data_IF_478247629910
#
_entry.id   IF_478247629910
#
_cell.length_a   1.000
_cell.length_b   1.000
_cell.length_c   1.000
_cell.angle_alpha   90.00
_cell.angle_beta   90.00
_cell.angle_gamma   90.00
#
_symmetry.space_group_name_H-M   'P 1'
#
loop_
_entity.id
_entity.type
_entity.pdbx_description
1 polymer ?
#
# COMPACT_ATOMS: atom_id res chain seq x y z
N UNK A 1 -1.40 37.25 6.22
CA UNK A 1 -2.21 38.79 6.72
C UNK A 1 -4.16 38.97 6.09
N UNK A 2 -4.51 39.37 6.63
CA UNK A 2 -6.27 39.17 6.34
C UNK A 2 -6.23 40.89 5.90
N UNK A 3 -6.77 41.63 5.47
CA UNK A 3 -7.22 43.07 5.09
C UNK A 3 -8.63 42.95 4.53
N UNK A 4 -9.42 43.89 5.42
CA UNK A 4 -10.96 44.07 5.37
C UNK A 4 -11.20 45.82 5.29
N UNK A 5 -11.47 46.31 4.30
CA UNK A 5 -12.16 47.07 4.02
C UNK A 5 -13.50 47.93 5.23
N UNK A 6 -13.48 48.28 5.95
CA UNK A 6 -14.52 49.40 6.88
C UNK A 6 -15.45 50.21 6.18
N UNK A 7 -17.09 50.35 6.78
CA UNK A 7 -17.57 51.42 5.95
C UNK A 7 -17.00 53.08 5.77
N UNK A 8 -16.19 52.97 6.36
CA UNK A 8 -15.18 54.52 6.88
C UNK A 8 -14.06 54.58 5.57
N UNK A 9 -13.91 53.48 5.05
CA UNK A 9 -12.76 53.65 4.38
C UNK A 9 -11.15 53.14 4.53
N UNK A 10 -10.97 53.01 5.87
CA UNK A 10 -10.38 52.67 6.71
C UNK A 10 -9.59 51.17 6.13
N UNK A 11 -8.82 50.74 6.43
CA UNK A 11 -8.39 49.15 6.00
C UNK A 11 -7.75 48.66 7.27
N UNK A 12 -8.33 47.48 7.86
CA UNK A 12 -8.03 46.55 8.99
C UNK A 12 -7.16 45.75 8.42
N UNK A 13 -5.91 45.31 9.65
CA UNK A 13 -5.19 44.20 8.75
C UNK A 13 -4.66 43.33 9.87
N UNK A 14 -5.34 41.63 10.24
CA UNK A 14 -4.90 40.61 10.80
C UNK A 14 -3.75 40.00 10.19
N UNK A 15 -3.02 39.65 11.37
CA UNK A 15 -2.15 38.89 11.38
C UNK A 15 -2.48 37.41 11.67
N UNK A 16 -2.82 36.71 10.78
CA UNK A 16 -3.05 35.38 11.21
C UNK A 16 -2.41 34.48 11.13
N UNK A 17 -2.20 33.38 12.39
CA UNK A 17 -0.79 32.40 12.81
C UNK A 17 -0.73 31.66 11.57
N UNK A 18 -1.82 30.85 10.72
CA UNK A 18 -1.33 30.22 9.64
C UNK A 18 -1.67 30.62 8.62
N UNK A 19 -1.40 29.93 7.31
CA UNK A 19 -1.76 30.28 6.19
C UNK A 19 -2.66 29.01 5.42
N UNK A 20 -3.91 29.16 4.45
CA UNK A 20 -4.47 28.08 3.95
C UNK A 20 -3.84 26.75 3.57
N UNK A 21 -2.31 26.82 3.50
CA UNK A 21 -1.84 25.48 3.18
C UNK A 21 -1.42 25.21 4.48
N UNK A 22 -0.85 25.50 5.57
CA UNK A 22 -0.38 25.08 7.10
C UNK A 22 -1.77 24.08 7.54
N UNK A 23 -2.93 24.94 7.79
CA UNK A 23 -4.14 24.83 8.25
C UNK A 23 -5.37 24.65 7.86
N UNK A 24 -5.64 24.08 6.66
CA UNK A 24 -6.74 24.10 5.46
C UNK A 24 -8.06 23.69 6.12
N UNK A 25 -8.00 22.93 7.55
CA UNK A 25 -9.09 22.20 7.53
C UNK A 25 -10.08 23.56 8.56
N UNK A 26 -9.00 24.56 9.42
CA UNK A 26 -9.53 25.89 10.04
C UNK A 26 -9.46 26.95 8.88
N UNK A 27 -9.19 27.26 7.72
CA UNK A 27 -9.46 28.00 7.09
C UNK A 27 -10.78 28.45 6.34
N UNK A 28 -11.51 28.98 6.91
CA UNK A 28 -12.58 29.67 6.67
C UNK A 28 -12.19 30.79 5.53
N UNK A 29 -13.00 30.50 4.10
CA UNK A 29 -12.32 31.52 3.16
C UNK A 29 -13.73 32.27 3.49
N UNK A 30 -13.00 34.33 3.31
CA UNK A 30 -13.70 35.09 3.72
C UNK A 30 -13.41 35.98 2.22
N UNK A 31 -15.08 36.02 1.27
CA UNK A 31 -14.55 37.05 0.13
C UNK A 31 -14.24 38.46 0.45
N UNK A 32 -14.55 39.08 1.34
CA UNK A 32 -14.57 40.72 2.43
C UNK A 32 -13.10 40.91 2.51
N UNK A 33 -12.73 39.62 2.68
CA UNK A 33 -10.93 39.88 3.11
C UNK A 33 -10.14 39.89 1.71
N UNK A 34 -9.07 40.76 1.52
CA UNK A 34 -8.05 40.59 0.81
C UNK A 34 -6.82 39.43 1.84
N UNK A 35 -6.47 38.35 1.28
CA UNK A 35 -5.64 37.43 1.82
C UNK A 35 -4.63 37.76 1.18
N UNK A 36 -3.30 38.47 1.80
CA UNK A 36 -1.82 38.36 1.61
C UNK A 36 -1.12 37.45 2.20
N UNK A 37 -0.57 36.57 2.03
CA UNK A 37 1.04 35.35 2.41
C UNK A 37 1.89 35.44 1.35
N UNK A 38 2.68 35.07 1.80
CA UNK A 38 4.42 34.52 0.70
C UNK A 38 3.91 33.58 -0.22
N UNK A 39 4.51 33.93 -1.37
CA UNK A 39 4.52 32.49 -2.19
C UNK A 39 4.56 31.58 -1.90
N UNK A 40 3.74 31.03 -1.77
CA UNK A 40 3.81 29.24 -1.47
C UNK A 40 3.97 28.44 -2.60
N UNK A 41 5.36 28.06 -2.38
CA UNK A 41 5.11 26.00 -3.59
C UNK A 41 4.40 24.89 -3.66
N UNK A 42 3.38 25.54 -2.54
CA UNK A 42 2.09 24.77 -2.49
C UNK A 42 0.86 25.10 -3.40
N UNK A 43 1.25 26.41 -4.18
CA UNK A 43 0.15 27.24 -5.00
C UNK A 43 -0.04 26.44 -6.05
N UNK A 44 1.09 25.63 -6.30
CA UNK A 44 0.48 25.26 -8.11
C UNK A 44 0.53 23.38 -7.56
N UNK A 45 -0.38 23.11 -6.54
CA UNK A 45 -0.67 22.11 -6.09
C UNK A 45 0.00 20.66 -6.60
N UNK A 46 1.23 20.45 -6.24
CA UNK A 46 1.83 19.73 -6.67
C UNK A 46 1.45 18.55 -6.12
N UNK A 47 1.07 17.78 -5.16
CA UNK A 47 1.38 16.48 -4.53
C UNK A 47 0.21 15.83 -5.53
N UNK A 48 0.01 15.00 -5.99
CA UNK A 48 -1.00 14.08 -6.89
C UNK A 48 -1.59 13.10 -5.46
N UNK A 49 -2.55 12.65 -6.17
CA UNK A 49 -3.13 11.32 -5.23
C UNK A 49 -3.93 11.90 -4.39
N UNK A 50 -4.10 12.77 -3.84
CA UNK A 50 -4.84 13.79 -2.86
C UNK A 50 -4.05 13.34 -1.47
N UNK A 51 -2.45 13.64 -1.83
CA UNK A 51 -1.69 13.83 -0.78
C UNK A 51 -1.45 15.79 -0.35
N UNK A 52 -0.78 15.55 0.90
CA UNK A 52 -0.96 17.20 1.09
C UNK A 52 0.33 17.46 0.79
N UNK A 53 0.32 18.98 0.64
CA UNK A 53 0.99 19.86 0.65
C UNK A 53 1.22 20.56 2.31
N UNK A 54 2.82 20.58 1.98
CA UNK A 54 3.60 20.80 3.33
C UNK A 54 4.41 22.29 2.96
N UNK A 55 4.28 23.11 2.87
CA UNK A 55 4.96 24.12 2.63
C UNK A 55 5.85 24.76 3.64
N UNK A 56 7.41 25.09 2.89
CA UNK A 56 8.40 25.15 3.50
C UNK A 56 9.27 27.33 3.10
N UNK A 57 8.38 27.65 3.82
CA UNK A 57 8.84 29.16 3.32
C UNK A 57 10.44 29.40 3.65
N UNK A 58 11.20 28.86 4.34
CA UNK A 58 12.32 29.56 4.53
C UNK A 58 13.60 29.03 3.58
N UNK A 59 13.16 27.75 2.66
CA UNK A 59 13.94 26.96 1.25
C UNK A 59 12.86 27.56 0.02
N UNK A 60 11.85 28.03 0.30
CA UNK A 60 10.91 28.12 -0.93
C UNK A 60 10.87 26.79 -1.72
N UNK A 61 10.57 25.86 -0.48
CA UNK A 61 9.75 24.36 -1.28
C UNK A 61 8.85 24.16 -0.61
N UNK A 62 8.61 22.47 -0.35
CA UNK A 62 7.10 21.93 -0.23
C UNK A 62 7.90 20.55 0.33
N UNK A 63 7.19 19.71 0.75
CA UNK A 63 6.84 18.13 0.94
C UNK A 63 6.08 17.88 0.88
N UNK A 64 5.50 16.57 0.23
CA UNK A 64 4.31 15.42 0.14
C UNK A 64 4.42 14.63 1.09
N UNK A 65 3.04 14.80 1.60
CA UNK A 65 2.48 13.86 2.53
C UNK A 65 1.39 12.97 1.88
N UNK A 66 1.65 11.46 1.37
CA UNK A 66 1.27 10.93 0.83
C UNK A 66 0.19 9.76 1.26
N UNK A 67 -1.14 10.08 1.16
CA UNK A 67 -2.33 8.41 1.11
C UNK A 67 -1.81 7.81 1.48
N UNK A 68 -2.32 6.64 2.04
CA UNK A 68 -2.06 5.09 2.54
C UNK A 68 -2.19 4.72 1.00
N UNK A 69 -0.97 3.95 0.67
CA UNK A 69 -1.28 3.40 -0.49
C UNK A 69 -0.22 3.87 -1.77
N UNK A 70 0.00 5.68 -1.36
CA UNK A 70 0.72 6.39 -2.85
C UNK A 70 2.04 6.24 -2.17
N UNK A 71 3.09 6.87 -3.17
CA UNK A 71 4.18 7.17 -2.32
C UNK A 71 5.70 7.65 -3.84
N UNK A 72 6.34 8.14 -3.59
CA UNK A 72 6.91 9.67 -4.45
C UNK A 72 6.85 10.93 -4.23
N UNK A 73 7.94 11.65 -4.70
CA UNK A 73 8.13 13.01 -4.38
C UNK A 73 6.73 13.71 -4.43
N UNK A 74 5.73 13.49 -5.61
CA UNK A 74 4.63 14.09 -5.59
C UNK A 74 3.45 13.17 -5.15
N UNK A 75 3.98 11.83 -4.81
CA UNK A 75 2.28 10.70 -4.31
C UNK A 75 2.25 10.27 -5.55
N UNK A 76 3.09 10.23 -6.47
CA UNK A 76 2.52 10.19 -8.12
C UNK A 76 2.37 8.16 -8.15
N UNK A 77 3.08 7.25 -7.32
CA UNK A 77 3.53 5.94 -7.33
C UNK A 77 2.33 5.91 -6.85
N UNK A 78 2.06 4.01 -6.93
CA UNK A 78 1.19 3.50 -5.54
C UNK A 78 2.02 2.06 -5.31
N UNK A 79 1.79 1.79 -4.12
CA UNK A 79 2.70 1.05 -3.88
C UNK A 79 1.96 0.09 -4.39
N UNK A 80 3.66 -0.81 -4.83
CA UNK A 80 2.91 -2.52 -5.84
C UNK A 80 2.91 -3.88 -4.74
N UNK A 81 3.39 -3.71 -3.90
CA UNK A 81 3.71 -4.66 -2.36
C UNK A 81 3.38 -4.15 -1.23
N UNK A 82 3.55 -5.16 -0.66
CA UNK A 82 3.34 -5.06 0.89
C UNK A 82 4.78 -4.66 1.52
N UNK A 83 5.67 -5.29 0.94
CA UNK A 83 7.34 -5.11 1.14
C UNK A 83 7.88 -3.51 1.05
N UNK A 84 7.20 -3.20 -0.43
CA UNK A 84 7.37 -1.70 -0.23
C UNK A 84 6.81 -0.63 0.74
N UNK A 85 5.22 -1.16 1.20
CA UNK A 85 5.04 -0.43 2.33
C UNK A 85 5.89 -0.70 3.62
N UNK A 86 6.40 -1.91 3.93
CA UNK A 86 7.55 -2.07 5.19
C UNK A 86 8.59 -1.18 4.46
N UNK A 87 8.96 -1.09 3.61
CA UNK A 87 10.33 -0.30 3.58
C UNK A 87 10.21 1.58 3.59
N UNK A 88 9.35 1.87 3.20
CA UNK A 88 8.59 3.01 3.21
C UNK A 88 8.33 3.58 4.82
N UNK A 89 7.31 2.91 5.27
CA UNK A 89 6.66 3.25 6.73
C UNK A 89 7.47 3.15 7.99
N UNK A 90 8.21 1.30 7.68
CA UNK A 90 8.40 1.21 8.48
C UNK A 90 7.57 0.88 9.18
N UNK A 91 6.65 -0.04 8.77
CA UNK A 91 5.25 -0.55 9.41
C UNK A 91 5.87 -1.53 10.08
N UNK A 92 5.15 -1.99 11.27
CA UNK A 92 4.78 -3.10 11.94
C UNK A 92 3.75 -3.95 11.93
N UNK A 93 2.94 -3.29 11.49
CA UNK A 93 1.01 -3.73 12.16
C UNK A 93 0.72 -4.17 11.02
N UNK A 94 -0.01 -5.28 10.90
CA UNK A 94 -0.23 -5.96 9.47
C UNK A 94 -1.91 -5.16 9.55
N UNK A 95 -2.02 -4.51 8.48
CA UNK A 95 -3.15 -3.52 7.51
C UNK A 95 -3.68 -3.45 6.61
N UNK A 96 -4.68 -3.10 6.33
CA UNK A 96 -5.23 -3.72 4.58
C UNK A 96 -4.71 -2.09 4.40
N UNK A 97 -4.33 -2.53 2.74
CA UNK A 97 -3.61 -1.85 1.90
C UNK A 97 -4.33 -2.15 0.42
N UNK A 98 -4.59 -0.81 -0.05
CA UNK A 98 -5.03 -1.13 -1.73
C UNK A 98 -3.42 -0.64 -2.52
N UNK A 99 -3.39 -1.62 -2.69
CA UNK A 99 -1.72 -2.04 -3.58
C UNK A 99 -2.16 -1.62 -5.38
N UNK A 100 -1.37 -1.02 -6.11
CA UNK A 100 -1.58 -0.83 -7.32
C UNK A 100 -0.90 -1.36 -8.24
N UNK A 101 -1.66 -2.88 -9.10
CA UNK A 101 -0.59 -3.78 -9.27
C UNK A 101 -1.55 -3.84 -10.82
N UNK A 102 0.05 -3.97 -11.94
CA UNK A 102 -0.31 -3.61 -13.19
C UNK A 102 -1.53 -2.38 -13.44
N UNK A 103 -1.57 -1.19 -13.08
CA UNK A 103 -2.33 -0.19 -13.21
C UNK A 103 -3.91 -0.65 -12.29
N UNK A 104 -4.27 -1.62 -11.76
CA UNK A 104 -5.46 -2.26 -11.13
C UNK A 104 -5.24 -1.99 -9.64
N UNK A 105 -6.07 -1.68 -9.03
CA UNK A 105 -6.18 -1.77 -7.19
C UNK A 105 -6.79 -2.96 -6.47
N UNK A 106 -6.11 -3.37 -5.85
CA UNK A 106 -5.73 -4.39 -5.46
C UNK A 106 -5.50 -4.07 -4.19
N UNK A 107 -7.03 -4.65 -3.07
CA UNK A 107 -7.03 -4.48 -1.58
C UNK A 107 -6.62 -6.01 -0.83
N UNK A 108 -5.41 -5.83 -0.15
CA UNK A 108 -5.12 -6.90 0.40
C UNK A 108 -4.49 -6.56 1.79
N UNK A 109 -4.34 -7.56 2.95
CA UNK A 109 -4.07 -7.63 4.40
C UNK A 109 -2.39 -7.77 4.29
N UNK A 110 -1.97 -6.50 3.92
CA UNK A 110 -0.62 -6.77 4.49
C UNK A 110 0.24 -7.66 5.76
N UNK A 111 0.65 -9.10 5.47
CA UNK A 111 0.87 -8.97 6.70
C UNK A 111 2.59 -8.50 6.91
N UNK A 112 2.87 -7.79 8.20
CA UNK A 112 3.79 -6.95 8.62
C UNK A 112 4.83 -7.52 9.67
N UNK A 113 5.92 -7.53 9.87
CA UNK A 113 7.18 -7.48 11.08
C UNK A 113 7.12 -9.04 11.01
N UNK A 114 7.89 -9.37 11.93
CA UNK A 114 8.59 -10.84 12.33
C UNK A 114 7.09 -11.75 12.66
N UNK A 115 6.71 -12.30 11.56
CA UNK A 115 5.65 -13.28 11.60
C UNK A 115 7.00 -14.92 11.64
N UNK A 116 5.80 -15.84 11.43
CA UNK A 116 6.91 -17.27 11.02
C UNK A 116 7.49 -16.95 9.50
N UNK A 117 7.46 -16.03 8.90
CA UNK A 117 8.36 -16.01 7.52
C UNK A 117 9.62 -14.62 7.90
N UNK A 118 9.79 -14.12 9.18
CA UNK A 118 10.22 -13.34 8.90
C UNK A 118 10.18 -11.84 8.66
N UNK A 119 11.23 -10.82 9.39
CA UNK A 119 11.27 -9.76 9.40
C UNK A 119 10.41 -8.95 7.67
N UNK A 120 9.77 -8.60 7.84
CA UNK A 120 9.46 -7.36 6.20
C UNK A 120 7.69 -7.34 6.04
N UNK A 121 7.43 -6.56 4.98
CA UNK A 121 5.86 -6.87 4.24
C UNK A 121 5.92 -8.35 3.41
N UNK A 122 4.94 -8.65 3.95
CA UNK A 122 4.60 -10.13 3.13
C UNK A 122 3.44 -9.70 2.09
N UNK A 123 3.14 -9.72 0.82
CA UNK A 123 2.07 -9.43 -0.06
C UNK A 123 1.05 -10.99 -0.08
N UNK A 124 0.55 -11.27 -0.07
CA UNK A 124 -0.52 -12.43 0.32
C UNK A 124 -0.97 -12.10 -1.79
N UNK A 125 -0.74 -13.63 -1.91
CA UNK A 125 -0.91 -13.47 -3.54
C UNK A 125 -1.92 -14.86 -3.96
N UNK A 126 -2.17 -15.71 -2.67
CA UNK A 126 -3.13 -16.90 -3.09
C UNK A 126 -3.26 -17.69 -1.40
N UNK A 127 -4.60 -18.32 -1.04
CA UNK A 127 -5.29 -18.86 0.07
C UNK A 127 -5.54 -19.90 -0.84
N UNK A 128 -5.82 -21.09 0.15
CA UNK A 128 -5.99 -22.52 -0.67
C UNK A 128 -7.05 -23.44 0.54
N UNK A 129 -8.15 -23.75 0.87
CA UNK A 129 -8.23 -24.38 1.69
C UNK A 129 -8.27 -25.92 1.03
N UNK A 130 -7.65 -26.25 2.19
CA UNK A 130 -7.28 -27.88 1.61
C UNK A 130 -8.59 -28.86 2.00
N UNK A 131 -9.56 -28.43 2.27
CA UNK A 131 -10.90 -28.90 2.54
C UNK A 131 -11.45 -29.05 0.77
N UNK A 132 -11.04 -28.08 -0.05
CA UNK A 132 -11.77 -28.03 -1.22
C UNK A 132 -10.83 -28.17 -2.38
N UNK A 133 -11.62 -28.79 -3.52
CA UNK A 133 -11.06 -28.96 -4.80
C UNK A 133 -10.59 -27.91 -5.86
N UNK A 134 -10.88 -26.63 -5.21
CA UNK A 134 -10.97 -25.36 -6.28
C UNK A 134 -9.59 -25.13 -6.66
N UNK A 135 -8.44 -25.47 -5.54
CA UNK A 135 -7.01 -25.39 -5.76
C UNK A 135 -6.19 -26.54 -6.16
N UNK A 136 -7.14 -27.61 -6.62
CA UNK A 136 -6.35 -29.30 -7.20
C UNK A 136 -5.28 -29.20 -8.61
N UNK A 137 -4.49 -29.47 -7.82
CA UNK A 137 -2.75 -29.21 -8.41
C UNK A 137 -2.92 -29.55 -10.00
N UNK A 138 -4.51 -29.94 -10.63
CA UNK A 138 -4.70 -30.37 -11.97
C UNK A 138 -5.36 -28.86 -12.09
N UNK A 139 -5.98 -27.83 -11.73
CA UNK A 139 -6.63 -26.63 -11.71
C UNK A 139 -6.20 -25.92 -12.30
N UNK A 140 -6.75 -24.91 -13.36
CA UNK A 140 -6.35 -23.81 -14.67
C UNK A 140 -5.77 -23.02 -13.95
N UNK A 141 -6.23 -22.71 -12.62
CA UNK A 141 -5.79 -21.68 -11.67
C UNK A 141 -4.39 -21.35 -11.52
N UNK A 142 -3.23 -22.15 -11.53
CA UNK A 142 -1.97 -22.14 -11.55
C UNK A 142 -1.61 -21.95 -12.85
N UNK A 143 -2.09 -21.78 -13.66
CA UNK A 143 -1.16 -20.96 -15.09
C UNK A 143 -2.06 -20.40 -15.49
N UNK A 144 -2.97 -19.84 -15.18
CA UNK A 144 -3.97 -18.62 -15.96
C UNK A 144 -3.52 -17.05 -14.92
N UNK A 145 -4.10 -16.00 -15.63
CA UNK A 145 -4.30 -15.26 -15.30
C UNK A 145 -5.66 -14.61 -14.36
N UNK A 146 -6.31 -15.48 -14.19
CA UNK A 146 -7.77 -15.39 -13.36
C UNK A 146 -7.67 -14.89 -12.21
N UNK A 147 -8.52 -14.33 -11.86
CA UNK A 147 -8.90 -13.55 -10.53
C UNK A 147 -9.38 -14.85 -10.09
N UNK A 148 -9.51 -14.84 -8.51
CA UNK A 148 -10.35 -15.89 -7.80
C UNK A 148 -10.68 -15.18 -6.42
N UNK A 149 -12.06 -14.88 -6.05
CA UNK A 149 -13.07 -14.22 -4.76
C UNK A 149 -11.80 -13.52 -3.88
N UNK A 150 -11.58 -12.22 -4.60
CA UNK A 150 -10.52 -10.99 -4.39
C UNK A 150 -11.26 -10.82 -2.62
N UNK A 151 -12.27 -10.67 -2.06
CA UNK A 151 -12.72 -10.71 -0.72
C UNK A 151 -11.66 -11.23 0.04
N UNK A 152 -11.50 -12.55 0.03
CA UNK A 152 -10.59 -13.41 0.56
C UNK A 152 -9.15 -12.68 1.01
N UNK A 153 -8.16 -11.90 -0.19
CA UNK A 153 -7.33 -11.41 0.20
C UNK A 153 -7.83 -10.35 1.16
N UNK A 154 -8.51 -9.51 1.54
CA UNK A 154 -8.46 -8.52 3.15
C UNK A 154 -8.19 -9.68 4.29
N UNK A 155 -8.31 -10.92 4.40
CA UNK A 155 -8.67 -11.45 5.29
C UNK A 155 -7.12 -11.60 6.23
N UNK A 156 -7.18 -12.25 7.22
CA UNK A 156 -5.81 -13.43 7.50
C UNK A 156 -5.85 -14.93 7.13
N UNK A 157 -5.34 -15.62 8.11
CA UNK A 157 -5.05 -16.88 8.10
C UNK A 157 -6.37 -17.45 8.34
N UNK A 158 -7.28 -17.40 7.45
CA UNK A 158 -8.71 -18.36 7.61
C UNK A 158 -8.77 -18.89 6.20
N UNK A 159 -9.56 -19.53 6.55
CA UNK A 159 -10.74 -20.75 5.17
C UNK A 159 -10.87 -20.00 3.75
N UNK A 160 -11.01 -18.55 3.75
CA UNK A 160 -11.60 -18.02 2.65
C UNK A 160 -10.35 -18.00 1.56
N UNK A 161 -10.49 -18.87 0.65
CA UNK A 161 -9.77 -19.24 -0.61
C UNK A 161 -10.15 -17.91 -1.22
N UNK A 162 -8.98 -17.23 -1.75
CA UNK A 162 -8.47 -16.56 -2.69
C UNK A 162 -7.04 -16.31 -3.70
N UNK A 163 -7.28 -16.04 -5.27
CA UNK A 163 -6.25 -15.74 -5.69
C UNK A 163 -6.26 -14.40 -6.35
N UNK A 164 -5.24 -13.53 -6.38
CA UNK A 164 -5.03 -12.52 -6.02
C UNK A 164 -4.44 -11.83 -7.26
N UNK A 165 -4.54 -10.70 -8.15
CA UNK A 165 -3.26 -10.78 -9.03
C UNK A 165 -2.08 -10.68 -8.77
N UNK A 166 -1.56 -9.88 -7.29
CA UNK A 166 -0.59 -9.95 -7.21
C UNK A 166 -0.02 -11.47 -7.20
N UNK A 167 -0.87 -12.69 -7.16
CA UNK A 167 -0.14 -14.10 -7.88
C UNK A 167 0.84 -13.75 -9.20
N UNK A 168 0.71 -13.06 -10.39
CA UNK A 168 1.44 -13.11 -11.43
C UNK A 168 1.93 -11.43 -11.33
N UNK A 169 1.97 -10.29 -10.96
CA UNK A 169 1.88 -9.51 -11.31
C UNK A 169 3.04 -8.50 -9.85
N UNK A 170 3.37 -9.42 -8.90
CA UNK A 170 4.24 -9.10 -7.69
C UNK A 170 5.76 -10.10 -7.76
N UNK A 171 6.81 -9.44 -8.46
CA UNK A 171 8.05 -9.65 -8.35
C UNK A 171 8.52 -10.14 -6.75
N UNK A 172 9.32 -11.04 -6.35
CA UNK A 172 10.04 -11.62 -5.04
C UNK A 172 11.14 -11.61 -5.08
N UNK A 173 11.43 -12.02 -4.19
CA UNK A 173 13.12 -12.87 -3.32
C UNK A 173 13.20 -13.76 -2.73
N UNK A 174 11.74 -14.35 -1.92
CA UNK A 174 11.08 -14.63 -1.10
C UNK A 174 9.91 -15.73 -1.09
N UNK A 175 9.39 -16.58 -0.97
CA UNK A 175 8.50 -17.12 -0.60
C UNK A 175 8.23 -17.37 1.33
N UNK A 176 6.88 -16.98 1.34
CA UNK A 176 6.29 -17.34 2.46
C UNK A 176 5.17 -18.25 2.34
N UNK A 177 5.55 -19.67 2.85
CA UNK A 177 4.40 -20.60 2.79
C UNK A 177 3.98 -20.64 3.88
N UNK A 178 2.62 -20.26 4.73
CA UNK A 178 1.74 -20.78 5.99
C UNK A 178 0.96 -21.75 5.73
N UNK A 179 0.78 -22.88 6.38
CA UNK A 179 -0.04 -24.00 6.29
C UNK A 179 -0.71 -24.00 8.03
N UNK A 180 -1.68 -24.02 7.89
CA UNK A 180 -2.70 -24.54 9.26
C UNK A 180 -2.53 -26.02 9.56
N UNK A 181 -2.29 -26.83 10.34
CA UNK A 181 -2.31 -28.07 10.60
C UNK A 181 -2.92 -28.10 12.15
N UNK A 182 -4.17 -29.30 12.40
CA UNK A 182 -4.40 -29.05 14.11
C UNK A 182 -4.32 -28.02 14.65
N UNK A 183 -5.02 -26.79 13.68
CA UNK A 183 -5.04 -25.27 14.66
C UNK A 183 -4.28 -25.02 14.99
N UNK A 184 -2.99 -25.54 14.29
CA UNK A 184 -1.79 -24.59 14.36
C UNK A 184 -0.83 -24.25 13.03
N UNK A 185 -0.62 -22.68 12.89
CA UNK A 185 0.10 -21.78 11.77
C UNK A 185 1.51 -22.24 11.96
N UNK A 186 1.95 -22.91 11.28
CA UNK A 186 3.14 -23.42 10.73
C UNK A 186 3.61 -22.20 9.33
N UNK A 187 4.83 -22.11 9.71
CA UNK A 187 5.54 -21.27 8.47
C UNK A 187 7.09 -21.45 7.81
N UNK A 188 7.17 -21.65 6.06
CA UNK A 188 7.94 -22.01 5.52
C UNK A 188 8.38 -21.15 4.78
N UNK A 189 10.33 -20.55 5.01
CA UNK A 189 10.07 -19.46 3.92
C UNK A 189 11.40 -20.08 2.60
N UNK A 190 11.01 -19.83 1.55
CA UNK A 190 12.05 -20.64 0.58
C UNK A 190 12.47 -19.12 -0.02
N UNK A 191 13.64 -19.03 -0.26
CA UNK A 191 14.61 -18.13 -0.54
C UNK A 191 14.84 -18.74 -2.35
N UNK A 192 13.99 -17.52 -3.42
CA UNK A 192 13.80 -18.02 -4.22
C UNK A 192 13.47 -16.94 -4.76
N UNK A 193 13.91 -16.25 -6.42
CA UNK A 193 13.46 -14.85 -6.54
C UNK A 193 13.09 -15.19 -8.16
N UNK A 194 11.56 -14.68 -8.19
CA UNK A 194 10.95 -14.70 -9.22
C UNK A 194 10.47 -13.12 -9.96
N UNK A 195 9.95 -13.05 -11.07
CA UNK A 195 9.24 -12.13 -11.30
C UNK A 195 8.02 -12.11 -10.97
N UNK A 196 6.94 -13.25 -10.95
CA UNK A 196 6.21 -13.69 -9.95
C UNK A 196 5.71 -15.43 -9.61
N UNK A 197 4.58 -15.49 -8.97
CA UNK A 197 4.41 -17.06 -8.33
C UNK A 197 4.02 -17.85 -9.91
N UNK A 198 3.70 -16.96 -10.54
CA UNK A 198 2.96 -16.91 -11.83
C UNK A 198 4.34 -17.95 -12.52
N UNK A 199 5.27 -17.04 -13.05
CA UNK A 199 5.99 -16.96 -13.65
C UNK A 199 7.11 -18.54 -13.45
N UNK A 200 7.15 -18.15 -11.99
CA UNK A 200 7.76 -19.19 -11.25
C UNK A 200 7.29 -20.91 -11.24
N UNK A 201 5.82 -20.72 -11.53
CA UNK A 201 5.09 -22.32 -11.61
C UNK A 201 4.29 -22.73 -12.75
N UNK A 202 3.95 -21.81 -12.98
CA UNK A 202 2.88 -21.88 -14.25
C UNK A 202 3.34 -22.99 -16.00
N UNK A 203 4.71 -22.96 -15.56
CA UNK A 203 5.26 -23.91 -16.73
C UNK A 203 5.31 -25.08 -16.43
N UNK A 204 4.84 -25.84 -15.27
CA UNK A 204 4.61 -27.05 -15.09
C UNK A 204 6.16 -27.82 -14.40
N UNK A 205 6.78 -27.11 -14.38
CA UNK A 205 8.36 -27.85 -14.05
C UNK A 205 8.83 -28.18 -12.90
N UNK A 206 8.92 -28.97 -12.87
CA UNK A 206 9.45 -29.52 -10.87
C UNK A 206 10.71 -28.83 -10.69
N UNK A 207 10.33 -27.88 -9.77
CA UNK A 207 11.76 -27.39 -8.92
C UNK A 207 11.91 -27.88 -7.61
N UNK A 208 12.99 -28.26 -7.63
CA UNK A 208 13.59 -29.16 -6.26
C UNK A 208 13.70 -27.49 -5.18
N UNK A 209 12.81 -28.39 -4.26
CA UNK A 209 13.16 -27.62 -2.97
C UNK A 209 14.01 -28.35 -1.87
N UNK A 210 14.85 -27.06 -0.75
CA UNK A 210 15.53 -28.10 0.48
C UNK A 210 14.64 -28.41 1.30
N UNK A 211 12.84 -28.43 1.05
CA UNK A 211 12.15 -28.59 1.90
C UNK A 211 11.44 -29.90 1.24
N UNK A 212 11.81 -30.96 2.54
CA UNK A 212 10.71 -32.25 2.52
C UNK A 212 9.64 -32.21 3.57
N UNK A 213 8.32 -33.17 2.83
CA UNK A 213 7.64 -33.70 3.59
C UNK A 213 7.54 -33.43 5.04
N UNK A 214 8.63 -33.97 5.71
CA UNK A 214 8.55 -34.13 7.04
C UNK A 214 8.69 -32.84 7.79
N UNK A 215 9.17 -31.46 6.82
CA UNK A 215 9.20 -29.96 7.25
C UNK A 215 7.67 -29.57 8.20
N UNK A 216 7.22 -30.12 7.44
CA UNK A 216 5.21 -30.13 7.85
C UNK A 216 4.73 -31.07 8.83
N UNK A 217 5.20 -32.17 9.44
CA UNK A 217 4.73 -32.75 10.55
C UNK A 217 5.63 -32.19 11.83
#
# INVERSE_FOLDING_TARGET
MAASKEAEGEVWCELLSSDKYRDAENYNENTSSHHFSFQSSCSSSPCQNRGTCIPNYKYHSYECLCEQGFVGEFCEKGLKSCNELHNVYRSYVSQLVTLRVDSKPVSVLCHMGVFGCGNGGWTPVMKIDGTKSTFHYHATYWSDHEEYNLPGGKTGFDRQETKLPTYWNTSFSKICLGMEIDQQLRFIVINKQADSLYSLIADGRYRATSLGRNKWK
#
